data_IF_650879920758
#
_entry.id   IF_650879920758
#
_cell.length_a   1.000
_cell.length_b   1.000
_cell.length_c   1.000
_cell.angle_alpha   90.00
_cell.angle_beta   90.00
_cell.angle_gamma   90.00
#
_symmetry.space_group_name_H-M   'P 1'
#
loop_
_entity.id
_entity.type
_entity.pdbx_description
1 polymer ?
#
# COMPACT_ATOMS: atom_id res chain seq x y z
N UNK A 1 -30.21 76.90 10.81
CA UNK A 1 -30.74 77.16 9.76
C UNK A 1 -29.43 77.15 8.67
N UNK A 2 -29.11 75.62 8.08
CA UNK A 2 -28.42 75.29 6.93
C UNK A 2 -27.80 74.16 7.41
N UNK A 3 -28.18 73.38 6.97
CA UNK A 3 -27.92 71.75 7.15
C UNK A 3 -27.03 71.31 6.21
N UNK A 4 -25.78 70.65 6.71
CA UNK A 4 -24.52 70.06 5.85
C UNK A 4 -24.39 68.75 6.06
N UNK A 5 -24.69 68.67 4.56
CA UNK A 5 -24.52 67.15 4.11
C UNK A 5 -23.33 66.28 3.96
N UNK A 6 -22.35 66.09 4.77
CA UNK A 6 -21.41 64.94 4.95
C UNK A 6 -21.51 64.06 3.79
N UNK A 7 -21.00 64.01 2.56
CA UNK A 7 -20.60 62.70 1.84
C UNK A 7 -19.64 62.28 1.82
N UNK A 8 -20.06 60.91 2.28
CA UNK A 8 -19.20 60.02 2.23
C UNK A 8 -18.61 59.15 1.02
N UNK A 9 -17.63 59.34 0.65
CA UNK A 9 -17.49 59.01 -0.46
C UNK A 9 -16.78 57.31 0.18
N UNK A 10 -17.66 56.47 -0.98
CA UNK A 10 -17.53 54.86 -0.81
C UNK A 10 -16.12 54.49 -1.31
N UNK A 11 -15.41 53.75 -0.53
CA UNK A 11 -13.77 53.49 -0.91
C UNK A 11 -14.37 51.95 -1.49
N UNK A 12 -14.07 52.37 -3.06
CA UNK A 12 -14.08 50.58 -3.76
C UNK A 12 -13.40 49.81 -3.10
N UNK A 13 -13.58 48.59 -2.61
CA UNK A 13 -12.82 47.32 -1.91
C UNK A 13 -12.63 46.76 -3.24
N UNK A 14 -11.24 46.78 -3.41
CA UNK A 14 -11.08 46.04 -4.58
C UNK A 14 -10.92 44.61 -4.16
N UNK A 15 -11.74 43.59 -4.51
CA UNK A 15 -12.29 42.33 -4.91
C UNK A 15 -11.09 41.40 -5.02
N UNK A 16 -9.76 41.26 -4.26
CA UNK A 16 -8.78 40.37 -4.63
C UNK A 16 -9.36 39.39 -4.90
N UNK A 17 -8.73 38.73 -6.71
CA UNK A 17 -9.02 37.59 -7.06
C UNK A 17 -8.37 36.86 -6.03
N UNK A 18 -9.24 35.95 -5.87
CA UNK A 18 -8.53 34.49 -5.20
C UNK A 18 -8.00 33.57 -5.91
N UNK A 19 -6.45 33.32 -5.65
CA UNK A 19 -5.96 32.66 -6.47
C UNK A 19 -7.32 31.38 -6.54
N UNK A 20 -7.35 30.36 -7.63
CA UNK A 20 -8.30 28.91 -7.69
C UNK A 20 -6.71 27.98 -8.07
N UNK A 21 -6.21 28.16 -6.53
CA UNK A 21 -5.31 26.80 -6.50
C UNK A 21 -6.12 25.57 -6.71
N UNK A 22 -5.73 25.52 -8.71
CA UNK A 22 -5.87 23.77 -8.94
C UNK A 22 -5.63 23.04 -7.40
N UNK A 23 -6.28 22.43 -6.83
CA UNK A 23 -6.15 21.03 -6.54
C UNK A 23 -5.73 20.14 -7.87
N UNK A 24 -4.30 20.12 -7.92
CA UNK A 24 -3.24 19.13 -8.37
C UNK A 24 -3.29 17.81 -7.68
N UNK A 25 -3.94 16.89 -7.91
CA UNK A 25 -3.86 15.62 -7.21
C UNK A 25 -2.88 15.35 -7.43
N UNK A 26 -2.35 15.65 -6.08
CA UNK A 26 -0.62 15.33 -5.68
C UNK A 26 -0.71 13.77 -5.81
N UNK A 27 0.02 13.43 -7.29
CA UNK A 27 0.35 11.89 -7.50
C UNK A 27 1.04 11.34 -6.20
N UNK A 28 0.71 10.28 -5.99
CA UNK A 28 1.22 9.87 -4.58
C UNK A 28 2.74 9.58 -5.19
N UNK A 29 3.87 10.58 -4.76
CA UNK A 29 4.79 10.14 -4.87
C UNK A 29 5.00 8.68 -3.85
N UNK A 30 5.70 7.88 -4.97
CA UNK A 30 6.22 6.39 -4.55
C UNK A 30 7.40 6.63 -3.58
N UNK A 31 7.46 6.40 -2.28
CA UNK A 31 8.90 6.81 -2.02
C UNK A 31 9.88 5.82 -2.02
N UNK A 32 10.91 6.01 -3.14
CA UNK A 32 11.86 5.06 -3.66
C UNK A 32 12.14 3.59 -2.47
N UNK A 33 12.22 4.00 -0.87
CA UNK A 33 12.36 3.30 -0.38
C UNK A 33 11.24 1.89 -0.60
N UNK A 34 10.33 2.06 -0.89
CA UNK A 34 9.36 1.40 -0.30
C UNK A 34 9.46 0.50 -1.83
N UNK A 35 9.44 0.89 -3.03
CA UNK A 35 10.25 0.25 -4.83
C UNK A 35 11.20 -0.73 -4.27
N UNK A 36 12.30 0.36 -3.79
CA UNK A 36 13.49 -1.40 -3.37
C UNK A 36 12.96 -1.94 -2.12
N UNK A 37 11.83 -1.92 -1.26
CA UNK A 37 11.09 -3.01 -0.39
C UNK A 37 10.93 -3.82 -1.36
N UNK A 38 9.85 -3.54 -1.96
CA UNK A 38 9.62 -4.78 -2.86
C UNK A 38 10.52 -5.58 -3.96
N UNK A 39 11.48 -5.23 -4.64
CA UNK A 39 12.22 -5.21 -4.84
C UNK A 39 13.04 -6.82 -4.24
N UNK A 40 13.66 -6.19 -2.94
CA UNK A 40 14.09 -6.80 -1.42
C UNK A 40 12.71 -8.21 -1.31
N UNK A 41 11.97 -8.07 -1.55
CA UNK A 41 10.82 -8.88 -0.95
C UNK A 41 10.27 -9.96 -2.39
N UNK A 42 10.70 -9.38 -3.74
CA UNK A 42 10.80 -9.99 -4.72
C UNK A 42 12.07 -11.16 -5.14
N UNK A 43 13.17 -10.87 -4.72
CA UNK A 43 14.23 -11.80 -4.40
C UNK A 43 14.20 -12.68 -3.52
N UNK A 44 13.40 -12.08 -2.61
CA UNK A 44 13.67 -13.31 -1.51
C UNK A 44 12.08 -14.47 -1.91
N UNK A 45 11.16 -14.08 -2.56
CA UNK A 45 10.54 -15.15 -3.02
C UNK A 45 10.82 -15.80 -3.99
N UNK A 46 11.44 -14.74 -4.75
CA UNK A 46 12.36 -16.05 -6.47
C UNK A 46 12.90 -16.57 -5.89
N UNK A 47 13.76 -17.24 -4.56
CA UNK A 47 14.37 -18.25 -4.60
C UNK A 47 13.16 -20.01 -4.27
N UNK A 48 11.75 -19.74 -3.67
CA UNK A 48 10.98 -20.78 -3.62
C UNK A 48 10.38 -20.84 -4.99
N UNK A 49 10.45 -22.07 -4.46
CA UNK A 49 9.20 -22.99 -6.02
C UNK A 49 7.80 -23.28 -5.86
N UNK A 50 7.34 -22.47 -5.57
CA UNK A 50 5.80 -22.48 -4.73
C UNK A 50 4.95 -22.48 -6.01
N UNK A 51 5.57 -21.68 -7.25
CA UNK A 51 4.43 -21.27 -8.16
C UNK A 51 5.41 -21.79 -9.48
N UNK A 52 5.28 -21.91 -10.63
CA UNK A 52 6.08 -22.21 -11.82
C UNK A 52 6.60 -20.92 -12.30
N UNK A 53 5.87 -19.68 -12.26
CA UNK A 53 6.27 -18.80 -12.89
C UNK A 53 6.60 -17.80 -11.37
N UNK A 54 7.86 -17.05 -11.50
CA UNK A 54 8.21 -16.02 -9.79
C UNK A 54 7.29 -14.76 -10.01
N UNK A 55 7.00 -14.06 -9.18
CA UNK A 55 6.23 -13.20 -8.82
C UNK A 55 6.59 -11.94 -9.75
N UNK A 56 5.41 -11.92 -10.40
CA UNK A 56 5.68 -10.30 -11.32
C UNK A 56 5.47 -9.03 -10.67
N UNK A 57 6.33 -8.32 -10.45
CA UNK A 57 6.14 -6.69 -9.89
C UNK A 57 6.04 -5.61 -10.54
N UNK A 58 5.97 -6.01 -11.96
CA UNK A 58 5.96 -4.47 -13.04
C UNK A 58 4.71 -3.82 -12.93
N UNK A 59 3.80 -4.31 -12.58
CA UNK A 59 2.55 -3.62 -12.38
C UNK A 59 1.76 -3.55 -10.79
N UNK A 60 3.14 -4.03 -9.90
CA UNK A 60 2.73 -3.98 -8.47
C UNK A 60 3.01 -1.99 -7.97
N UNK A 61 2.03 -1.90 -7.22
CA UNK A 61 1.74 -0.04 -6.72
C UNK A 61 1.74 -0.41 -4.83
N UNK A 62 2.87 0.01 -4.40
CA UNK A 62 3.14 -0.13 -3.10
C UNK A 62 2.39 1.39 -2.77
N UNK A 63 1.25 1.69 -1.71
CA UNK A 63 1.28 2.59 -1.19
C UNK A 63 1.32 2.96 0.50
N UNK A 64 1.29 4.03 1.26
CA UNK A 64 0.81 4.25 2.06
C UNK A 64 -0.29 4.71 2.48
N UNK A 65 -1.55 4.34 3.57
CA UNK A 65 -2.64 4.61 3.80
C UNK A 65 -3.07 4.20 5.10
N UNK A 66 -3.13 5.09 5.69
CA UNK A 66 -2.97 4.90 6.69
C UNK A 66 -4.92 4.83 7.42
N UNK A 67 -5.48 5.70 6.70
CA UNK A 67 -7.14 5.83 6.83
C UNK A 67 -7.68 4.15 6.13
N UNK A 68 -7.09 3.67 5.06
CA UNK A 68 -7.56 2.45 5.08
C UNK A 68 -8.04 1.41 6.39
N UNK A 69 -6.96 1.62 7.10
CA UNK A 69 -6.98 1.07 8.50
C UNK A 69 -7.46 0.89 9.22
N UNK A 70 -8.11 2.68 9.43
CA UNK A 70 -9.22 2.71 10.43
C UNK A 70 -10.49 2.28 10.34
N UNK A 71 -10.89 1.72 9.52
CA UNK A 71 -11.91 0.61 8.82
C UNK A 71 -12.00 -0.25 9.31
N UNK A 72 -13.52 -0.75 10.02
CA UNK A 72 -13.83 -1.55 10.77
C UNK A 72 -13.28 -2.96 10.28
N UNK A 73 -12.51 -3.88 10.63
CA UNK A 73 -12.14 -5.08 10.46
C UNK A 73 -10.44 -5.31 9.60
N UNK A 74 -10.05 -3.62 9.10
CA UNK A 74 -9.19 -3.50 8.77
C UNK A 74 -8.12 -3.41 10.10
N UNK A 75 -8.58 -2.38 11.02
CA UNK A 75 -7.82 -2.06 12.25
C UNK A 75 -6.66 -2.74 12.81
N UNK A 76 -6.38 -3.82 12.96
CA UNK A 76 -5.75 -5.29 12.96
C UNK A 76 -4.57 -5.44 12.13
N UNK A 77 -4.35 -4.60 11.05
CA UNK A 77 -3.14 -5.16 9.89
C UNK A 77 -2.28 -3.92 9.70
N UNK A 78 -1.22 -4.48 9.40
CA UNK A 78 -0.53 -3.19 9.20
C UNK A 78 0.12 -3.15 7.41
N UNK A 79 -0.25 -4.49 7.29
CA UNK A 79 -0.15 -4.35 5.82
C UNK A 79 -1.63 -4.90 4.99
N UNK A 80 -1.85 -4.54 3.77
CA UNK A 80 -2.96 -5.38 3.16
C UNK A 80 -2.62 -5.01 1.39
N UNK A 81 -2.73 -6.58 0.98
CA UNK A 81 -2.23 -6.66 -0.84
C UNK A 81 -4.10 -7.05 -1.24
N UNK A 82 -4.51 -6.03 -1.96
CA UNK A 82 -5.26 -6.21 -3.08
C UNK A 82 -5.24 -6.00 -4.48
N UNK A 83 -5.48 -7.37 -5.32
CA UNK A 83 -4.70 -7.52 -6.62
C UNK A 83 -3.74 -7.18 -7.13
N UNK A 84 -3.16 -5.98 -7.21
CA UNK A 84 -1.89 -5.99 -7.28
C UNK A 84 -0.99 -4.41 -6.63
N UNK A 85 -2.05 -4.40 -5.65
CA UNK A 85 -1.62 -3.41 -4.70
C UNK A 85 -1.31 -3.47 -3.04
N UNK A 86 -0.11 -3.19 -3.04
CA UNK A 86 0.14 -3.15 -1.49
C UNK A 86 -0.30 -1.94 -0.83
N UNK A 87 -1.07 -2.13 0.61
CA UNK A 87 -1.30 -1.21 1.18
C UNK A 87 -0.45 -0.82 2.68
N UNK A 88 -0.10 -0.13 3.00
CA UNK A 88 0.98 -0.15 4.16
C UNK A 88 0.29 0.96 5.09
N UNK A 89 0.38 0.80 6.18
CA UNK A 89 -0.43 1.62 7.47
C UNK A 89 0.91 2.51 7.73
N UNK A 90 2.38 2.62 7.02
CA UNK A 90 2.88 3.75 7.60
C UNK A 90 4.15 3.00 6.38
N UNK A 91 5.46 4.01 6.23
CA UNK A 91 6.81 4.04 5.15
C UNK A 91 7.41 3.06 6.32
N UNK A 92 7.54 3.35 7.59
CA UNK A 92 8.57 2.50 8.11
C UNK A 92 7.77 1.29 8.54
N UNK A 93 8.37 -0.32 7.51
CA UNK A 93 7.63 -1.39 8.24
C UNK A 93 8.74 -2.49 7.48
N UNK A 94 8.89 -3.12 8.21
CA UNK A 94 9.97 -4.41 8.05
C UNK A 94 9.57 -5.07 6.74
N UNK A 95 10.59 -5.65 5.98
CA UNK A 95 10.65 -6.10 5.10
C UNK A 95 9.68 -7.49 4.80
N UNK A 96 9.57 -8.19 5.93
CA UNK A 96 9.06 -9.11 6.50
C UNK A 96 7.48 -9.48 5.74
N UNK A 97 6.90 -7.92 6.68
CA UNK A 97 5.87 -7.10 5.82
C UNK A 97 5.48 -7.19 4.37
N UNK A 98 6.50 -6.56 3.89
CA UNK A 98 6.34 -6.36 2.21
C UNK A 98 6.44 -7.71 1.58
N UNK A 99 6.99 -8.72 1.96
CA UNK A 99 7.12 -10.05 1.60
C UNK A 99 5.88 -10.77 1.66
N UNK A 100 5.55 -10.87 2.88
CA UNK A 100 4.22 -11.53 3.37
C UNK A 100 2.68 -11.07 2.29
N UNK A 101 2.89 -9.88 1.84
CA UNK A 101 2.00 -8.83 1.04
C UNK A 101 1.99 -9.41 -0.14
N UNK A 102 3.09 -9.22 -1.02
CA UNK A 102 4.12 -9.59 -2.39
C UNK A 102 3.33 -11.16 -2.67
N UNK A 103 3.60 -11.60 -1.77
CA UNK A 103 3.47 -13.59 -2.02
C UNK A 103 1.97 -13.52 -2.01
N UNK A 104 0.92 -12.78 -1.07
CA UNK A 104 -0.59 -12.62 -1.52
C UNK A 104 -1.02 -12.40 -2.75
N UNK A 105 0.03 -10.80 -3.52
CA UNK A 105 -0.24 -10.64 -4.83
C UNK A 105 0.58 -11.87 -5.79
N UNK A 106 1.45 -12.53 -5.72
CA UNK A 106 2.20 -13.57 -6.13
C UNK A 106 1.18 -15.27 -6.09
N UNK A 107 0.34 -15.69 -4.93
CA UNK A 107 -0.83 -16.42 -5.18
C UNK A 107 -2.23 -15.75 -6.17
N UNK A 108 -2.02 -14.29 -5.93
CA UNK A 108 -3.22 -13.88 -7.05
C UNK A 108 -3.41 -14.10 -8.71
N UNK A 109 -1.62 -14.51 -8.64
CA UNK A 109 -1.31 -14.13 -10.02
C UNK A 109 -1.93 -15.79 -10.73
N UNK A 110 -1.55 -16.90 -10.05
CA UNK A 110 -1.86 -17.91 -10.02
C UNK A 110 -3.03 -18.76 -9.89
N UNK A 111 -3.54 -18.38 -8.78
CA UNK A 111 -4.92 -18.80 -8.04
C UNK A 111 -5.90 -17.51 -7.72
N UNK A 112 -6.04 -17.01 -8.57
CA UNK A 112 -7.05 -15.80 -8.02
C UNK A 112 -8.79 -15.77 -7.54
N UNK A 113 -9.29 -16.97 -8.18
CA UNK A 113 -10.92 -17.11 -7.82
C UNK A 113 -10.39 -18.60 -6.61
N UNK A 114 -9.52 -19.03 -6.72
CA UNK A 114 -9.34 -20.23 -5.34
C UNK A 114 -9.31 -19.31 -3.98
N UNK A 115 -8.12 -18.39 -4.17
CA UNK A 115 -7.92 -17.40 -3.24
C UNK A 115 -8.98 -16.51 -2.51
N UNK A 116 -9.91 -15.95 -3.41
CA UNK A 116 -11.28 -15.13 -3.42
C UNK A 116 -11.57 -16.23 -2.65
N UNK A 117 -12.27 -17.51 -2.60
CA UNK A 117 -13.23 -18.19 -2.51
C UNK A 117 -12.55 -18.66 -0.90
N UNK A 118 -11.15 -19.25 -1.27
CA UNK A 118 -10.87 -19.35 0.43
C UNK A 118 -10.61 -17.81 1.74
N UNK A 119 -10.52 -16.91 1.23
CA UNK A 119 -10.56 -15.61 2.31
C UNK A 119 -11.94 -15.61 2.35
N UNK A 120 -13.19 -15.92 1.39
CA UNK A 120 -14.47 -15.98 2.08
C UNK A 120 -14.81 -17.36 3.10
N UNK A 121 -14.21 -18.30 3.03
CA UNK A 121 -14.96 -19.27 3.18
C UNK A 121 -14.10 -20.11 4.73
N UNK A 122 -12.66 -19.57 4.76
CA UNK A 122 -11.98 -19.96 5.53
C UNK A 122 -11.39 -18.67 6.31
N UNK A 123 -11.44 -18.96 7.90
CA UNK A 123 -10.76 -17.97 8.80
C UNK A 123 -9.66 -17.70 8.70
N UNK A 124 -9.41 -16.33 9.19
CA UNK A 124 -7.94 -15.94 8.92
C UNK A 124 -6.62 -17.08 9.23
N UNK A 125 -6.81 -17.46 10.36
CA UNK A 125 -5.51 -17.97 10.98
C UNK A 125 -5.54 -19.70 10.34
N UNK A 126 -6.26 -19.99 9.78
CA UNK A 126 -6.57 -21.32 9.08
C UNK A 126 -6.71 -21.29 7.75
N UNK A 127 -6.73 -20.06 6.97
CA UNK A 127 -6.93 -19.87 5.29
C UNK A 127 -5.05 -20.17 4.64
N UNK A 128 -4.90 -21.12 3.89
CA UNK A 128 -4.67 -21.54 3.30
C UNK A 128 -2.96 -21.21 3.24
N UNK A 129 -3.52 -19.85 2.09
CA UNK A 129 -2.87 -18.70 1.33
C UNK A 129 -2.11 -17.81 2.64
N UNK A 130 -2.76 -18.02 3.77
CA UNK A 130 -1.95 -17.01 4.96
C UNK A 130 -0.53 -17.86 5.62
N UNK A 131 -1.04 -19.29 5.24
CA UNK A 131 -0.08 -20.21 6.06
C UNK A 131 1.00 -20.63 5.26
N UNK A 132 0.63 -20.33 3.99
CA UNK A 132 1.53 -19.74 2.86
C UNK A 132 2.57 -18.73 2.89
N UNK A 133 1.92 -18.02 3.19
CA UNK A 133 2.74 -16.46 2.72
C UNK A 133 3.19 -16.34 4.16
N UNK A 134 3.21 -16.46 5.36
CA UNK A 134 3.92 -16.62 6.38
C UNK A 134 4.92 -17.72 6.54
N UNK A 135 4.57 -18.77 5.99
CA UNK A 135 5.97 -19.62 5.50
C UNK A 135 7.02 -19.56 4.78
N UNK A 136 6.29 -18.80 3.69
CA UNK A 136 7.22 -17.72 2.24
C UNK A 136 8.00 -17.10 3.08
N UNK A 137 7.59 -16.14 4.38
CA UNK A 137 8.49 -14.97 5.16
C UNK A 137 9.59 -16.12 5.81
N UNK A 138 9.33 -16.99 6.72
CA UNK A 138 9.93 -17.38 7.92
C UNK A 138 11.41 -18.13 6.72
N UNK A 139 10.71 -19.30 5.87
CA UNK A 139 11.61 -19.36 4.50
C UNK A 139 12.52 -19.04 4.42
N UNK A 140 12.43 -17.93 3.68
CA UNK A 140 13.39 -16.43 3.29
C UNK A 140 13.99 -16.02 4.43
N UNK A 141 13.50 -15.73 5.28
CA UNK A 141 14.60 -15.28 6.43
C UNK A 141 15.39 -16.08 7.01
N UNK A 142 15.99 -17.12 7.03
CA UNK A 142 17.11 -17.88 7.37
C UNK A 142 17.65 -17.30 6.34
N UNK A 143 19.16 -17.20 7.07
CA UNK A 143 20.58 -16.80 6.04
C UNK A 143 20.53 -18.28 5.20
N UNK A 144 20.98 -18.18 3.61
CA UNK A 144 20.84 -19.35 3.36
C UNK A 144 22.36 -20.28 3.46
N UNK A 145 21.73 -21.75 4.11
CA UNK A 145 22.71 -22.40 3.98
C UNK A 145 23.60 -22.48 4.01
N UNK A 146 25.25 -21.75 4.69
CA UNK A 146 26.53 -21.84 4.01
C UNK A 146 26.66 -23.21 3.59
N UNK A 147 27.18 -23.35 2.08
CA UNK A 147 27.24 -24.62 1.91
C UNK A 147 28.49 -25.05 2.33
N UNK A 148 28.20 -26.37 3.64
CA UNK A 148 29.29 -26.65 4.35
C UNK A 148 30.58 -26.55 3.82
N UNK A 149 31.57 -26.32 4.67
CA UNK A 149 32.96 -26.46 4.56
C UNK A 149 33.51 -28.36 4.12
#
# INVERSE_FOLDING_TARGET
MVSARSKFASANFDRAKKPEGGRVAAAAVVEPSLVEAVQRAKTRLDTLDYYPEPVRVDRVRIRVAPWFFRIPGFRRYHGYAFWRTILLRSADVPDDLVTHELCHIWQGQHRALHMAWKHMTTRYRSNPYEIEARRAVAETRRPAAQPGL
#
